data_IF_818377289869
#
_entry.id   IF_818377289869
#
_cell.length_a   1.000
_cell.length_b   1.000
_cell.length_c   1.000
_cell.angle_alpha   90.00
_cell.angle_beta   90.00
_cell.angle_gamma   90.00
#
_symmetry.space_group_name_H-M   'P 1'
#
loop_
_entity.id
_entity.type
_entity.pdbx_description
1 polymer ?
#
# COMPACT_ATOMS: atom_id res chain seq x y z
N UNK A 1 33.07 21.21 24.26
CA UNK A 1 32.31 21.65 23.07
C UNK A 1 30.99 21.39 22.95
N UNK A 2 30.23 22.86 22.45
CA UNK A 2 28.66 23.00 22.69
C UNK A 2 28.01 21.62 21.41
N UNK A 3 27.42 20.62 22.28
CA UNK A 3 26.72 19.95 21.28
C UNK A 3 25.34 20.41 20.79
N UNK A 4 25.79 21.24 19.30
CA UNK A 4 24.07 21.81 19.27
C UNK A 4 23.37 20.51 18.72
N UNK A 5 22.23 20.28 19.58
CA UNK A 5 21.50 19.55 19.34
C UNK A 5 20.18 20.10 19.04
N UNK A 6 20.09 19.88 17.36
CA UNK A 6 18.65 20.63 17.00
C UNK A 6 19.00 20.70 15.33
N UNK A 7 17.56 20.51 14.48
CA UNK A 7 17.39 20.50 13.32
C UNK A 7 18.71 21.08 12.53
N UNK A 8 19.44 21.21 11.65
CA UNK A 8 19.68 21.75 10.52
C UNK A 8 18.99 23.35 10.57
N UNK A 9 20.06 24.49 10.72
CA UNK A 9 19.67 25.93 10.90
C UNK A 9 18.69 26.37 9.49
N UNK A 10 19.35 25.53 8.58
CA UNK A 10 18.70 26.02 6.62
C UNK A 10 18.78 24.39 6.63
N UNK A 11 17.37 24.15 6.27
CA UNK A 11 16.84 22.68 5.98
C UNK A 11 16.22 23.47 3.92
N UNK A 12 16.43 21.96 4.00
CA UNK A 12 15.51 22.32 2.39
C UNK A 12 14.76 22.14 2.07
N UNK A 13 13.62 23.12 1.34
CA UNK A 13 12.54 23.38 1.37
C UNK A 13 11.60 22.38 0.31
N UNK A 14 12.42 21.84 -0.81
CA UNK A 14 12.03 20.78 -1.73
C UNK A 14 12.98 19.68 -1.89
N UNK A 15 12.63 18.08 -2.13
CA UNK A 15 13.31 17.21 -1.65
C UNK A 15 13.83 17.32 -2.59
N UNK A 16 15.32 17.14 -3.50
CA UNK A 16 16.14 17.01 -4.20
C UNK A 16 15.75 15.79 -5.29
N UNK A 17 15.47 16.28 -6.59
CA UNK A 17 15.42 15.22 -7.73
C UNK A 17 15.91 14.83 -8.86
N UNK A 18 17.03 13.67 -8.80
CA UNK A 18 18.32 13.78 -9.25
C UNK A 18 18.42 13.73 -11.07
N UNK A 19 16.88 12.67 -11.62
CA UNK A 19 16.87 13.58 -12.83
C UNK A 19 15.43 14.43 -13.09
N UNK A 20 15.55 15.78 -11.99
CA UNK A 20 14.67 17.05 -12.37
C UNK A 20 15.32 17.50 -14.04
N UNK A 21 14.57 17.57 -14.69
CA UNK A 21 14.82 18.25 -16.33
C UNK A 21 15.65 16.89 -17.37
N UNK A 22 15.74 16.10 -16.86
CA UNK A 22 16.31 14.77 -17.74
C UNK A 22 14.92 13.89 -18.23
N UNK A 23 14.42 14.05 -19.41
CA UNK A 23 13.93 13.12 -19.84
C UNK A 23 14.02 11.63 -19.81
N UNK A 24 13.99 11.03 -19.09
CA UNK A 24 14.16 9.03 -18.81
C UNK A 24 13.51 8.77 -19.60
N UNK A 25 14.27 8.20 -20.46
CA UNK A 25 13.89 6.97 -21.40
C UNK A 25 12.74 5.96 -20.25
N UNK A 26 11.51 5.30 -20.93
CA UNK A 26 10.20 4.75 -20.36
C UNK A 26 11.08 3.43 -20.08
N UNK A 27 12.08 2.96 -21.06
CA UNK A 27 12.30 1.57 -20.61
C UNK A 27 13.94 0.94 -19.71
N UNK A 28 14.52 2.39 -19.74
CA UNK A 28 15.51 2.33 -18.67
C UNK A 28 15.14 1.47 -17.22
N UNK A 29 16.09 1.27 -16.31
CA UNK A 29 16.15 0.78 -15.19
C UNK A 29 15.42 2.00 -14.25
N UNK A 30 14.28 1.79 -13.74
CA UNK A 30 13.47 2.68 -12.84
C UNK A 30 12.62 3.75 -13.65
N UNK A 31 12.00 3.48 -15.08
CA UNK A 31 11.05 4.01 -15.75
C UNK A 31 9.96 3.35 -15.71
N UNK A 32 9.13 3.49 -16.23
CA UNK A 32 7.54 2.93 -16.16
C UNK A 32 7.91 1.44 -16.65
N UNK A 33 8.05 1.39 -17.90
CA UNK A 33 8.37 -0.52 -18.40
C UNK A 33 9.40 -1.39 -17.76
N UNK A 34 10.11 -0.33 -17.18
CA UNK A 34 11.28 -1.45 -16.36
C UNK A 34 11.26 -0.56 -14.91
N UNK A 35 10.62 -1.13 -14.20
CA UNK A 35 11.24 -0.63 -12.43
C UNK A 35 12.13 -1.48 -11.95
N UNK A 36 12.27 -1.16 -10.88
CA UNK A 36 13.11 -1.41 -9.75
C UNK A 36 12.60 -2.82 -9.17
N UNK A 37 13.62 -3.92 -9.78
CA UNK A 37 12.93 -5.27 -8.80
C UNK A 37 12.98 -4.92 -7.10
N UNK A 38 11.77 -5.89 -6.19
CA UNK A 38 11.44 -5.77 -4.84
C UNK A 38 13.29 -6.45 -4.16
N UNK A 39 13.17 -5.20 -3.44
CA UNK A 39 14.12 -5.30 -1.89
C UNK A 39 13.96 -6.44 -1.15
N UNK A 40 14.42 -7.72 -0.88
CA UNK A 40 14.47 -8.70 -0.30
C UNK A 40 15.52 -9.28 -0.05
N UNK A 41 15.04 -10.20 1.38
CA UNK A 41 16.19 -10.51 2.24
C UNK A 41 17.22 -9.96 3.02
N UNK A 42 16.85 -8.94 3.33
CA UNK A 42 17.81 -7.78 3.85
C UNK A 42 17.03 -7.09 4.96
N UNK A 43 17.63 -6.55 6.02
CA UNK A 43 17.00 -5.84 7.04
C UNK A 43 16.67 -4.43 6.84
N UNK A 44 15.44 -3.95 7.58
CA UNK A 44 15.23 -2.25 7.45
C UNK A 44 15.93 -1.66 7.22
N UNK A 45 17.00 -1.49 7.78
CA UNK A 45 18.40 -0.62 7.75
C UNK A 45 19.03 -0.97 5.92
N UNK A 46 18.96 -2.29 6.12
CA UNK A 46 19.67 -2.52 4.63
C UNK A 46 19.07 -1.97 3.65
N UNK A 47 17.63 -2.10 3.48
CA UNK A 47 16.41 -2.11 2.60
C UNK A 47 16.82 -0.49 2.40
N UNK A 48 16.54 0.75 3.39
CA UNK A 48 16.58 2.28 3.33
C UNK A 48 17.79 2.59 3.04
N UNK A 49 18.87 1.81 2.65
CA UNK A 49 19.72 2.36 2.38
C UNK A 49 19.60 1.91 0.10
N UNK A 50 19.30 1.14 0.80
CA UNK A 50 18.97 0.58 -1.25
C UNK A 50 18.34 1.34 -1.44
N UNK A 51 17.16 1.61 -0.97
CA UNK A 51 15.51 2.18 -1.24
C UNK A 51 16.18 4.04 -1.81
N UNK A 52 17.01 4.83 -0.51
CA UNK A 52 18.10 5.85 -0.49
C UNK A 52 18.63 5.83 -1.53
N UNK A 53 19.60 4.85 -2.56
CA UNK A 53 20.25 4.85 -3.39
C UNK A 53 19.30 5.09 -5.32
N UNK A 54 18.13 4.19 -4.72
CA UNK A 54 17.27 4.06 -6.15
C UNK A 54 16.70 5.80 -5.97
N UNK A 55 16.07 6.26 -4.77
CA UNK A 55 15.45 7.29 -4.93
C UNK A 55 16.33 8.63 -5.44
N UNK A 56 17.84 8.53 -4.94
CA UNK A 56 18.54 9.09 -5.37
C UNK A 56 19.63 9.38 -6.82
N UNK A 57 19.49 8.37 -7.46
CA UNK A 57 20.29 8.01 -8.59
C UNK A 57 21.70 7.14 -8.71
N UNK A 58 21.52 7.40 -7.27
CA UNK A 58 23.09 6.85 -6.94
C UNK A 58 22.96 4.74 -6.56
N UNK A 59 21.67 4.23 -7.49
CA UNK A 59 22.16 2.54 -7.83
C UNK A 59 22.10 2.08 -8.67
N UNK A 60 23.52 1.24 -8.43
CA UNK A 60 24.35 0.90 -9.99
C UNK A 60 23.79 -0.36 -9.54
N UNK A 61 22.63 -1.04 -11.22
CA UNK A 61 22.37 -2.66 -10.78
C UNK A 61 23.60 -3.17 -11.22
N UNK A 62 23.06 -4.84 -11.20
CA UNK A 62 24.12 -5.86 -11.93
C UNK A 62 23.80 -6.32 -12.69
N UNK A 63 25.04 -6.49 -13.47
CA UNK A 63 24.39 -7.01 -14.94
C UNK A 63 24.84 -8.29 -15.27
N UNK A 64 26.05 -8.89 -14.18
CA UNK A 64 26.34 -10.09 -14.18
C UNK A 64 25.99 -10.50 -12.58
N UNK A 65 25.34 -11.97 -12.48
CA UNK A 65 25.19 -12.60 -11.05
C UNK A 65 26.91 -12.39 -10.01
N UNK A 66 26.78 -11.73 -8.97
CA UNK A 66 27.99 -11.38 -8.32
C UNK A 66 28.24 -13.19 -7.49
N UNK A 67 29.52 -12.82 -6.81
CA UNK A 67 29.96 -14.26 -6.13
C UNK A 67 28.72 -14.27 -4.66
N UNK A 68 29.04 -14.77 -4.50
CA UNK A 68 28.43 -14.95 -2.97
C UNK A 68 29.75 -15.45 -1.94
N UNK A 69 29.79 -14.49 -0.92
CA UNK A 69 30.52 -14.90 0.04
C UNK A 69 30.40 -16.39 1.08
N UNK A 70 29.25 -17.43 0.88
CA UNK A 70 29.27 -18.04 1.69
C UNK A 70 29.60 -19.21 0.45
N UNK A 71 28.85 -19.72 -0.33
CA UNK A 71 29.01 -21.12 -1.28
C UNK A 71 29.88 -20.48 -1.89
N UNK A 72 30.37 -19.40 -2.45
CA UNK A 72 31.35 -19.09 -3.43
C UNK A 72 31.07 -19.27 -5.24
N UNK A 73 29.41 -19.18 -5.04
CA UNK A 73 28.73 -19.37 -6.69
C UNK A 73 28.22 -18.34 -6.90
N UNK A 74 28.62 -17.63 -8.33
CA UNK A 74 28.02 -16.71 -8.76
C UNK A 74 25.82 -16.70 -9.03
N UNK A 75 25.62 -16.54 -7.36
CA UNK A 75 24.28 -17.14 -7.14
C UNK A 75 23.72 -15.90 -7.06
N UNK A 76 24.48 -14.35 -6.84
CA UNK A 76 24.17 -13.24 -6.14
C UNK A 76 23.35 -12.31 -7.31
N UNK A 77 22.23 -12.49 -7.53
CA UNK A 77 21.34 -11.73 -8.45
C UNK A 77 20.70 -10.17 -8.01
N UNK A 78 21.02 -9.56 -6.66
CA UNK A 78 20.11 -8.39 -6.63
C UNK A 78 21.89 -7.88 -6.19
N UNK A 79 21.38 -6.43 -6.30
CA UNK A 79 22.60 -5.50 -6.22
C UNK A 79 22.53 -5.55 -5.29
N UNK A 80 24.06 -4.86 -4.50
CA UNK A 80 24.21 -4.55 -3.39
C UNK A 80 24.41 -5.43 -1.81
N UNK A 81 23.85 -7.11 -2.42
CA UNK A 81 23.82 -7.84 -1.62
C UNK A 81 25.42 -8.67 -1.86
N UNK A 82 25.61 -9.58 -0.70
CA UNK A 82 26.93 -10.07 -0.87
C UNK A 82 26.63 -11.82 -0.85
N UNK A 83 25.31 -12.35 -0.27
CA UNK A 83 25.13 -13.33 0.00
C UNK A 83 24.01 -13.52 -1.02
N UNK A 84 23.82 -15.12 -1.45
CA UNK A 84 22.68 -15.00 -2.25
C UNK A 84 21.56 -15.29 -1.61
N UNK A 85 20.35 -15.71 -1.86
CA UNK A 85 18.89 -15.86 -1.26
C UNK A 85 19.44 -17.06 -0.60
N UNK A 86 19.51 -18.01 -1.13
CA UNK A 86 19.30 -19.23 -0.45
C UNK A 86 20.36 -19.61 0.85
N UNK A 87 21.59 -18.92 0.86
CA UNK A 87 22.89 -18.52 1.89
C UNK A 87 22.34 -17.54 2.82
N UNK A 88 21.31 -16.72 2.35
CA UNK A 88 20.72 -15.94 3.63
C UNK A 88 20.04 -16.02 4.46
N UNK A 89 19.18 -17.28 3.53
CA UNK A 89 17.78 -18.00 4.36
C UNK A 89 18.66 -18.94 5.29
N UNK A 90 18.85 -19.82 4.70
CA UNK A 90 19.63 -21.24 5.49
C UNK A 90 20.82 -20.42 6.97
N UNK A 91 21.22 -19.13 6.96
CA UNK A 91 21.87 -18.92 7.98
C UNK A 91 20.78 -17.79 8.94
N UNK A 92 19.89 -17.36 8.42
CA UNK A 92 19.04 -16.44 9.09
C UNK A 92 19.59 -15.02 9.12
N UNK A 93 20.26 -14.67 8.12
CA UNK A 93 21.48 -13.39 8.07
C UNK A 93 20.61 -12.31 6.59
N UNK A 94 20.89 -11.01 7.24
CA UNK A 94 20.96 -10.33 6.05
C UNK A 94 21.57 -11.14 4.54
N UNK A 95 21.00 -10.55 3.80
CA UNK A 95 21.75 -10.59 2.46
C UNK A 95 22.84 -9.43 2.38
N UNK A 96 23.01 -8.62 2.69
CA UNK A 96 23.43 -7.46 2.73
C UNK A 96 24.57 -6.93 3.58
N UNK A 97 24.33 -7.15 4.95
CA UNK A 97 25.38 -6.66 5.91
C UNK A 97 25.79 -7.98 6.34
N UNK A 98 25.07 -9.28 6.51
CA UNK A 98 25.49 -10.46 7.08
C UNK A 98 25.29 -10.43 8.42
N UNK A 99 24.60 -9.50 9.30
CA UNK A 99 24.00 -9.79 10.25
C UNK A 99 22.66 -9.91 10.56
N UNK A 100 23.11 -10.87 12.08
CA UNK A 100 21.35 -11.83 12.03
C UNK A 100 20.49 -10.82 13.14
N UNK A 101 19.53 -11.24 12.22
CA UNK A 101 18.26 -10.10 12.96
C UNK A 101 17.06 -10.71 12.81
N UNK A 102 16.02 -10.08 13.48
CA UNK A 102 15.30 -10.96 14.20
C UNK A 102 14.13 -10.92 12.88
N UNK A 103 13.61 -9.69 11.71
CA UNK A 103 13.19 -9.74 10.49
C UNK A 103 13.90 -9.38 9.64
N UNK A 104 13.64 -9.94 8.56
CA UNK A 104 14.12 -10.17 7.23
C UNK A 104 13.09 -9.85 6.17
N UNK A 105 13.25 -8.39 5.42
CA UNK A 105 12.16 -7.87 4.48
C UNK A 105 11.91 -8.81 3.40
N UNK A 106 10.79 -8.93 2.98
CA UNK A 106 10.82 -9.71 1.98
C UNK A 106 10.52 -10.99 1.82
N UNK A 107 8.78 -11.53 1.38
CA UNK A 107 8.43 -12.69 1.10
C UNK A 107 8.72 -13.70 0.16
N UNK A 108 9.29 -15.02 0.56
CA UNK A 108 9.62 -16.05 -0.81
C UNK A 108 8.86 -15.71 -1.18
N UNK A 109 9.39 -16.10 -2.45
CA UNK A 109 8.61 -16.00 -4.54
C UNK A 109 7.80 -17.42 -3.97
N UNK A 110 8.57 -18.48 -3.49
CA UNK A 110 7.41 -19.63 -3.31
C UNK A 110 6.35 -19.67 -2.40
N UNK A 111 6.38 -18.43 -1.38
CA UNK A 111 5.36 -18.62 -0.02
C UNK A 111 4.46 -17.35 -1.60
N UNK A 112 4.76 -16.57 -1.69
CA UNK A 112 4.02 -16.06 -2.70
C UNK A 112 3.28 -16.64 -3.90
N UNK A 113 4.07 -17.32 -4.23
CA UNK A 113 3.41 -18.57 -5.25
C UNK A 113 2.45 -19.35 -4.75
N UNK A 114 2.46 -20.00 -3.54
CA UNK A 114 1.64 -21.02 -3.23
C UNK A 114 0.43 -20.20 -2.27
N UNK A 115 0.80 -19.12 -2.28
CA UNK A 115 -0.53 -17.77 -1.55
C UNK A 115 -1.42 -17.89 -2.83
N UNK A 116 -0.82 -17.46 -3.67
CA UNK A 116 -1.83 -17.07 -4.91
C UNK A 116 -2.49 -18.38 -5.65
N UNK A 117 -1.76 -19.48 -5.41
CA UNK A 117 -2.58 -21.22 -5.75
C UNK A 117 -3.68 -20.96 -4.90
N UNK A 118 -3.58 -20.43 -3.58
CA UNK A 118 -4.35 -21.48 -2.34
C UNK A 118 -6.03 -20.22 -2.93
N UNK A 119 -5.38 -18.96 -3.00
CA UNK A 119 -5.98 -17.59 -2.96
C UNK A 119 -7.09 -18.02 -4.76
N UNK A 120 -6.48 -18.57 -5.56
CA UNK A 120 -6.64 -19.22 -7.23
C UNK A 120 -7.92 -20.21 -6.79
N UNK A 121 -7.57 -21.22 -6.08
CA UNK A 121 -8.19 -22.38 -5.64
C UNK A 121 -9.68 -22.57 -4.67
N UNK A 122 -9.51 -20.93 -4.02
CA UNK A 122 -10.71 -20.58 -3.14
C UNK A 122 -11.47 -20.19 -3.96
N UNK A 123 -10.83 -19.27 -5.15
CA UNK A 123 -12.11 -18.17 -5.93
C UNK A 123 -12.51 -19.37 -7.13
N UNK A 124 -11.76 -20.43 -7.22
CA UNK A 124 -12.38 -21.34 -8.47
C UNK A 124 -13.02 -22.69 -7.51
N UNK A 125 -13.33 -22.65 -6.09
CA UNK A 125 -14.03 -23.20 -5.18
C UNK A 125 -15.04 -22.20 -4.65
N UNK A 126 -15.17 -20.92 -4.66
CA UNK A 126 -16.29 -20.16 -4.25
C UNK A 126 -17.64 -20.00 -4.93
N UNK A 127 -18.81 -19.99 -4.78
CA UNK A 127 -19.71 -19.93 -4.99
C UNK A 127 -19.82 -18.99 -6.59
N UNK A 128 -20.65 -19.20 -7.25
CA UNK A 128 -20.76 -18.76 -8.69
C UNK A 128 -21.33 -17.40 -9.04
N UNK A 129 -22.05 -16.93 -7.94
CA UNK A 129 -22.40 -15.56 -7.62
C UNK A 129 -21.24 -15.10 -6.82
N UNK A 130 -20.22 -15.55 -6.40
CA UNK A 130 -18.67 -14.72 -5.45
C UNK A 130 -18.12 -14.69 -6.67
N UNK A 131 -17.93 -15.01 -7.22
CA UNK A 131 -16.57 -15.59 -8.33
C UNK A 131 -17.64 -14.25 -9.57
N UNK A 132 -18.39 -14.28 -9.80
CA UNK A 132 -19.25 -13.03 -10.70
C UNK A 132 -18.80 -12.14 -10.59
N UNK A 133 -19.12 -12.05 -8.60
CA UNK A 133 -18.95 -10.53 -8.64
C UNK A 133 -17.35 -10.28 -8.43
N UNK A 134 -16.51 -10.75 -7.56
CA UNK A 134 -15.02 -10.33 -8.10
C UNK A 134 -14.66 -10.32 -9.76
N UNK A 135 -15.49 -11.03 -10.50
CA UNK A 135 -15.11 -10.42 -11.71
C UNK A 135 -15.17 -8.93 -12.51
N UNK A 136 -16.63 -9.18 -12.09
CA UNK A 136 -17.11 -7.91 -11.97
C UNK A 136 -16.16 -6.40 -11.76
N UNK A 137 -16.03 -6.19 -10.19
CA UNK A 137 -14.81 -5.72 -9.46
C UNK A 137 -13.70 -5.36 -10.26
N UNK A 138 -12.94 -6.43 -10.50
CA UNK A 138 -11.75 -6.85 -11.43
C UNK A 138 -12.22 -5.58 -13.02
N UNK A 139 -13.18 -6.35 -13.80
CA UNK A 139 -13.36 -5.40 -14.67
C UNK A 139 -13.57 -4.09 -14.35
N UNK A 140 -14.72 -3.65 -13.76
CA UNK A 140 -15.18 -2.13 -13.22
C UNK A 140 -13.57 -1.25 -12.82
N UNK A 141 -12.55 -2.05 -11.97
CA UNK A 141 -11.23 -1.49 -12.07
C UNK A 141 -10.29 -1.20 -13.17
N UNK A 142 -10.69 -1.69 -14.56
CA UNK A 142 -9.85 -2.03 -15.65
C UNK A 142 -11.08 -0.28 -16.23
N UNK A 143 -11.97 -0.44 -16.03
CA UNK A 143 -12.86 0.97 -17.33
C UNK A 143 -12.46 1.94 -16.51
N UNK A 144 -11.98 1.93 -14.92
CA UNK A 144 -11.34 3.53 -14.51
C UNK A 144 -9.81 4.41 -14.81
N UNK A 145 -9.05 3.47 -15.08
CA UNK A 145 -7.95 3.69 -15.62
C UNK A 145 -8.01 4.28 -16.98
N UNK A 146 -8.58 4.78 -17.85
CA UNK A 146 -8.58 5.01 -19.08
C UNK A 146 -9.60 6.15 -18.85
N UNK A 147 -8.73 7.53 -18.63
CA UNK A 147 -9.71 8.73 -18.40
C UNK A 147 -10.08 9.15 -16.86
N UNK A 148 -9.28 9.69 -16.60
CA UNK A 148 -9.36 11.38 -15.77
C UNK A 148 -8.04 11.65 -15.46
N UNK A 149 -8.06 13.00 -16.38
CA UNK A 149 -6.85 14.18 -15.97
C UNK A 149 -8.18 15.15 -16.23
N UNK A 150 -9.01 15.85 -15.51
CA UNK A 150 -9.30 17.02 -15.96
C UNK A 150 -9.65 17.65 -14.09
N UNK A 151 -9.21 18.11 -13.42
CA UNK A 151 -9.37 19.65 -12.98
C UNK A 151 -10.49 19.45 -12.14
N UNK A 152 -10.18 20.01 -10.74
CA UNK A 152 -11.23 20.91 -9.80
C UNK A 152 -11.83 21.61 -9.95
N UNK A 153 -13.26 21.17 -9.53
CA UNK A 153 -14.52 22.43 -9.50
C UNK A 153 -15.82 22.01 -8.96
N UNK A 154 -16.23 21.98 -7.79
CA UNK A 154 -17.11 22.81 -7.02
C UNK A 154 -17.83 21.36 -6.50
N UNK A 155 -17.91 20.77 -4.99
CA UNK A 155 -18.89 20.77 -3.89
C UNK A 155 -20.45 21.40 -4.59
N UNK A 156 -21.44 19.84 -4.45
CA UNK A 156 -22.38 19.98 -4.45
C UNK A 156 -23.08 18.90 -3.30
N UNK A 157 -23.51 19.46 -2.50
CA UNK A 157 -24.12 18.20 -1.54
C UNK A 157 -25.65 18.10 -2.03
N UNK A 158 -26.21 16.95 -1.65
CA UNK A 158 -27.15 16.56 -1.67
C UNK A 158 -27.33 14.61 -1.55
N UNK A 159 -27.90 14.56 -0.39
CA UNK A 159 -28.21 12.71 0.14
C UNK A 159 -27.66 12.67 1.51
N UNK A 160 -27.92 13.33 2.22
CA UNK A 160 -27.90 12.61 3.76
C UNK A 160 -28.91 10.72 3.61
N UNK A 161 -27.98 9.97 3.61
CA UNK A 161 -27.42 9.55 5.05
C UNK A 161 -28.65 9.53 6.25
N UNK A 162 -29.18 8.21 5.93
CA UNK A 162 -30.36 7.44 6.39
C UNK A 162 -29.64 8.08 8.02
N UNK A 163 -30.69 9.01 8.73
CA UNK A 163 -30.38 8.57 10.63
C UNK A 163 -30.86 7.29 11.29
N UNK A 164 -31.29 6.03 10.76
CA UNK A 164 -31.39 4.84 11.68
C UNK A 164 -30.63 3.93 11.85
N UNK A 165 -29.87 3.74 13.23
CA UNK A 165 -28.91 2.79 13.26
C UNK A 165 -29.59 1.53 13.70
N UNK A 166 -30.67 1.14 13.51
CA UNK A 166 -30.73 -0.29 12.60
C UNK A 166 -32.29 -0.37 12.65
N UNK A 167 -33.07 -1.66 11.96
CA UNK A 167 -33.96 -1.85 11.05
C UNK A 167 -35.30 -2.31 12.57
N UNK A 168 -35.17 -2.25 13.38
CA UNK A 168 -36.06 -2.19 14.95
C UNK A 168 -36.85 -1.29 15.26
N UNK A 169 -35.76 -0.09 15.03
CA UNK A 169 -36.50 1.37 15.29
C UNK A 169 -37.42 2.13 14.15
N UNK A 170 -37.53 1.41 12.98
CA UNK A 170 -38.47 1.73 12.07
C UNK A 170 -39.89 1.11 12.10
N UNK A 171 -39.76 -0.16 13.07
CA UNK A 171 -40.96 -0.93 12.76
C UNK A 171 -41.98 -0.31 13.95
N UNK A 172 -41.12 0.06 15.47
CA UNK A 172 -41.86 0.67 16.32
C UNK A 172 -42.31 2.37 16.40
N UNK A 173 -41.51 2.99 15.41
CA UNK A 173 -42.29 4.56 14.96
C UNK A 173 -43.95 4.18 14.04
N UNK A 174 -44.13 3.07 13.63
CA UNK A 174 -45.03 3.01 13.09
C UNK A 174 -46.39 2.36 13.58
N UNK A 175 -46.26 2.52 14.97
CA UNK A 175 -47.56 1.74 15.83
C UNK A 175 -48.17 2.42 17.05
N UNK A 176 -48.02 3.76 16.86
CA UNK A 176 -47.99 4.49 17.63
C UNK A 176 -49.04 5.85 17.35
N UNK A 177 -49.61 6.00 16.31
CA UNK A 177 -50.49 6.83 15.51
C UNK A 177 -51.82 6.35 15.46
N UNK A 178 -52.66 5.58 16.67
CA UNK A 178 -54.13 5.63 16.84
C UNK A 178 -54.76 5.96 18.65
N UNK A 179 -54.78 7.00 18.99
CA UNK A 179 -55.85 7.41 20.41
C UNK A 179 -55.82 8.50 20.57
N UNK A 180 -56.63 9.54 20.43
CA UNK A 180 -57.66 9.81 20.73
C UNK A 180 -57.56 10.62 22.34
N UNK A 181 -57.76 11.65 22.81
CA UNK A 181 -58.58 12.50 23.20
C UNK A 181 -58.41 13.34 23.50
N UNK A 182 -59.25 14.87 23.69
CA UNK A 182 -60.17 15.44 23.77
C UNK A 182 -60.08 16.13 25.18
N UNK A 183 -60.46 17.90 25.34
CA UNK A 183 -61.37 18.28 26.59
C UNK A 183 -60.32 19.00 27.73
N UNK A 184 -60.29 19.82 28.09
CA UNK A 184 -60.98 21.33 28.39
C UNK A 184 -60.08 21.98 29.39
N UNK A 185 -60.64 23.36 28.92
CA UNK A 185 -60.79 24.68 29.44
C UNK A 185 -59.41 25.23 30.74
N UNK A 186 -58.90 26.54 31.05
CA UNK A 186 -59.18 27.29 31.64
C UNK A 186 -58.41 28.63 31.35
N UNK A 187 -59.53 29.88 31.66
CA UNK A 187 -59.56 31.17 31.73
C UNK A 187 -58.59 31.82 31.72
N UNK A 188 -59.06 33.21 30.48
CA UNK A 188 -58.58 34.54 30.80
C UNK A 188 -58.98 35.37 30.37
N UNK A 189 -60.38 35.79 31.93
CA UNK A 189 -61.45 37.25 31.66
C UNK A 189 -60.17 38.49 32.39
N UNK A 190 -60.03 39.26 31.65
CA UNK A 190 -60.27 40.96 32.20
C UNK A 190 -59.31 41.46 30.80
N UNK A 191 -59.95 42.74 30.49
CA UNK A 191 -60.79 43.78 30.63
C UNK A 191 -61.30 44.65 29.63
#
# INVERSE_FOLDING_TARGET
MSNRHGPPKHQNKYVWKPNAGHKKNETELGGKFRPFSDITGVCARCKDQIEWKRRYGKYKPLTEPAKCQRCSKRAVRQAYHNLCSACAKDQNVCAKCCCHVDQIIGRDCSEIEAEEKTLEEAIKNARERDRRTLLRAMNKGKSNTTVKTTTNGERNKVGELFPAASLDEYADLSREDDNEDEYDDDDHICN
#
